data_IF_417307363817
#
_entry.id   IF_417307363817
#
_cell.length_a   1.000
_cell.length_b   1.000
_cell.length_c   1.000
_cell.angle_alpha   90.00
_cell.angle_beta   90.00
_cell.angle_gamma   90.00
#
_symmetry.space_group_name_H-M   'P 1'
#
loop_
_entity.id
_entity.type
_entity.pdbx_description
1 polymer ?
#
# COMPACT_ATOMS: atom_id res chain seq x y z
N UNK A 1 26.73 11.45 -20.27
CA UNK A 1 25.64 12.20 -20.02
C UNK A 1 24.73 11.98 -18.75
N UNK A 2 25.04 10.44 -18.13
CA UNK A 2 24.48 10.37 -16.58
C UNK A 2 24.98 11.57 -15.52
N UNK A 3 26.20 11.83 -15.26
CA UNK A 3 26.63 13.10 -15.13
C UNK A 3 26.15 14.91 -15.15
N UNK A 4 25.45 14.68 -15.94
CA UNK A 4 24.66 15.75 -16.09
C UNK A 4 23.60 15.85 -15.00
N UNK A 5 23.08 14.42 -14.66
CA UNK A 5 21.71 14.71 -14.39
C UNK A 5 21.94 15.07 -12.90
N UNK A 6 23.40 14.65 -12.21
CA UNK A 6 23.85 15.07 -10.92
C UNK A 6 23.81 16.85 -10.67
N UNK A 7 23.87 17.48 -11.80
CA UNK A 7 24.17 19.18 -11.88
C UNK A 7 22.91 20.04 -12.27
N UNK A 8 21.14 18.81 -12.41
CA UNK A 8 20.06 19.39 -12.13
C UNK A 8 19.71 19.54 -11.03
N UNK A 9 19.18 20.71 -11.01
CA UNK A 9 18.54 22.21 -9.88
C UNK A 9 17.28 21.07 -9.28
N UNK A 10 16.80 20.54 -9.81
CA UNK A 10 16.02 19.40 -9.84
C UNK A 10 16.03 18.17 -8.59
N UNK A 11 17.65 18.02 -8.64
CA UNK A 11 17.93 16.56 -8.52
C UNK A 11 17.09 15.86 -7.08
N UNK A 12 16.65 14.79 -7.04
CA UNK A 12 15.81 14.52 -5.82
C UNK A 12 17.40 13.67 -4.85
N UNK A 13 17.28 14.36 -3.81
CA UNK A 13 18.08 14.01 -2.78
C UNK A 13 17.67 13.12 -2.07
N UNK A 14 16.42 12.94 -1.87
CA UNK A 14 15.51 11.20 -0.49
C UNK A 14 15.73 10.41 -1.30
N UNK A 15 15.23 9.82 -2.70
CA UNK A 15 14.87 8.84 -3.15
C UNK A 15 15.60 8.61 -4.41
N UNK A 16 16.33 9.42 -5.07
CA UNK A 16 17.71 9.52 -6.04
C UNK A 16 18.82 9.31 -5.79
N UNK A 17 19.55 8.67 -6.86
CA UNK A 17 20.87 8.33 -6.79
C UNK A 17 21.95 9.24 -5.94
N UNK A 18 22.86 9.23 -5.65
CA UNK A 18 23.80 10.01 -4.71
C UNK A 18 25.40 9.29 -4.78
N UNK A 19 25.70 10.16 -4.93
CA UNK A 19 27.69 10.51 -4.61
C UNK A 19 28.30 9.63 -3.48
N UNK A 20 28.89 8.51 -3.43
CA UNK A 20 29.83 8.54 -2.38
C UNK A 20 31.22 10.08 -1.90
N UNK A 21 31.98 9.68 -1.09
CA UNK A 21 33.18 10.23 -1.39
C UNK A 21 34.23 9.66 -2.49
N UNK A 22 34.09 8.44 -3.22
CA UNK A 22 34.39 7.87 -3.74
C UNK A 22 34.36 8.00 -4.94
N UNK A 23 33.36 8.95 -5.00
CA UNK A 23 32.90 8.96 -6.77
C UNK A 23 31.88 7.92 -7.06
N UNK A 24 31.57 6.51 -6.51
CA UNK A 24 30.70 5.86 -6.98
C UNK A 24 29.20 6.05 -6.54
N UNK A 25 27.92 5.77 -7.70
CA UNK A 25 26.71 6.19 -7.42
C UNK A 25 25.96 4.89 -6.14
N UNK A 26 25.58 5.77 -5.41
CA UNK A 26 24.72 5.09 -4.19
C UNK A 26 23.15 5.68 -4.69
N UNK A 27 22.16 4.03 -4.54
CA UNK A 27 20.87 4.40 -4.61
C UNK A 27 20.59 3.50 -3.07
N UNK A 28 20.37 4.14 -2.57
CA UNK A 28 19.19 3.57 -1.23
C UNK A 28 20.78 3.01 -0.37
N UNK A 29 20.68 1.56 -0.34
CA UNK A 29 21.87 1.12 0.13
C UNK A 29 22.64 0.11 -0.44
N UNK A 30 22.68 0.10 -1.55
CA UNK A 30 23.44 -0.49 -3.04
C UNK A 30 24.33 0.34 -3.77
N UNK A 31 25.32 -0.43 -4.47
CA UNK A 31 25.47 0.45 -5.44
C UNK A 31 24.97 0.45 -7.19
N UNK A 32 25.34 1.38 -7.67
CA UNK A 32 24.09 1.46 -9.04
C UNK A 32 25.16 2.32 -9.80
N UNK A 33 25.52 0.82 -11.09
CA UNK A 33 26.15 1.75 -12.03
C UNK A 33 25.07 1.66 -13.27
N UNK A 34 25.71 2.99 -13.62
CA UNK A 34 24.86 2.87 -15.39
C UNK A 34 26.00 2.69 -16.53
N UNK A 35 25.10 2.60 -17.40
CA UNK A 35 25.48 2.13 -18.56
C UNK A 35 24.93 2.81 -20.01
N UNK A 36 25.33 3.12 -20.96
CA UNK A 36 24.00 3.55 -21.78
C UNK A 36 22.88 2.81 -21.83
N UNK A 37 22.33 2.28 -22.10
CA UNK A 37 21.35 1.37 -21.93
C UNK A 37 20.67 0.56 -20.59
N UNK A 38 21.64 0.45 -19.77
CA UNK A 38 20.99 -0.61 -18.55
C UNK A 38 21.65 -0.01 -17.35
N UNK A 39 20.66 -0.41 -16.39
CA UNK A 39 21.55 0.14 -14.63
C UNK A 39 21.61 -1.25 -13.87
N UNK A 40 23.07 -0.98 -13.51
CA UNK A 40 23.44 -2.24 -13.02
C UNK A 40 23.15 -1.95 -11.35
N UNK A 41 22.41 -3.11 -10.72
CA UNK A 41 22.57 -2.84 -9.00
C UNK A 41 22.20 -4.28 -8.62
N UNK A 42 23.92 -4.44 -7.58
CA UNK A 42 23.90 -5.85 -7.11
C UNK A 42 23.54 -6.88 -8.15
N UNK A 43 24.37 -6.87 -9.35
CA UNK A 43 23.90 -7.62 -10.31
C UNK A 43 22.82 -8.01 -10.95
N UNK A 44 21.79 -7.18 -10.64
CA UNK A 44 20.63 -7.34 -11.53
C UNK A 44 20.32 -5.55 -12.18
N UNK A 45 20.14 -6.02 -13.53
CA UNK A 45 20.06 -4.90 -14.70
C UNK A 45 18.94 -4.64 -15.04
N UNK A 46 18.45 -3.41 -15.38
CA UNK A 46 16.84 -2.80 -15.36
C UNK A 46 17.47 -1.94 -16.59
N UNK A 47 16.23 -1.57 -17.64
CA UNK A 47 16.43 -0.70 -18.65
C UNK A 47 16.53 0.87 -18.57
N UNK A 48 17.40 1.82 -18.99
CA UNK A 48 17.99 2.66 -18.77
C UNK A 48 16.79 3.81 -19.71
N UNK A 49 15.49 4.03 -19.83
CA UNK A 49 14.19 4.46 -20.68
C UNK A 49 14.71 5.91 -19.75
N UNK A 50 13.98 6.66 -20.98
CA UNK A 50 13.86 7.86 -20.03
C UNK A 50 13.24 8.19 -18.59
N UNK A 51 11.89 7.31 -18.52
CA UNK A 51 10.99 7.54 -17.56
C UNK A 51 11.58 7.14 -16.70
N UNK A 52 12.42 5.96 -16.68
CA UNK A 52 13.29 5.62 -15.55
C UNK A 52 14.19 6.58 -14.78
N UNK A 53 15.28 7.31 -16.07
CA UNK A 53 16.07 8.45 -15.46
C UNK A 53 15.42 9.40 -14.67
N UNK A 54 14.13 9.53 -15.05
CA UNK A 54 13.34 10.73 -14.56
C UNK A 54 12.72 10.70 -13.06
N UNK A 55 12.41 9.45 -12.84
CA UNK A 55 12.33 8.71 -11.92
C UNK A 55 13.01 8.74 -10.70
N UNK A 56 14.11 8.25 -11.12
CA UNK A 56 15.58 8.07 -10.63
C UNK A 56 16.23 9.41 -9.63
N UNK A 57 16.06 9.95 -10.91
CA UNK A 57 16.57 11.43 -10.75
C UNK A 57 15.97 12.94 -10.07
N UNK A 58 14.84 12.95 -10.61
CA UNK A 58 13.98 13.92 -10.20
C UNK A 58 13.30 14.02 -9.37
N UNK A 59 13.25 15.17 -8.53
CA UNK A 59 12.16 15.54 -7.81
C UNK A 59 10.20 15.74 -8.06
N UNK A 60 10.59 16.16 -9.30
CA UNK A 60 8.86 16.19 -10.35
C UNK A 60 8.93 15.39 -11.85
N UNK A 61 9.15 14.43 -11.83
CA UNK A 61 9.45 13.95 -13.03
C UNK A 61 8.00 13.79 -13.89
N UNK A 62 7.91 14.27 -14.91
CA UNK A 62 7.00 14.97 -15.87
C UNK A 62 6.53 13.94 -16.74
N UNK A 63 7.61 12.76 -16.97
CA UNK A 63 7.10 12.06 -18.40
C UNK A 63 7.85 10.44 -17.85
N UNK A 64 7.07 9.41 -17.92
CA UNK A 64 7.17 8.11 -17.36
C UNK A 64 6.03 7.51 -17.89
N UNK A 65 5.98 6.14 -17.98
CA UNK A 65 5.01 5.20 -18.13
C UNK A 65 4.54 4.24 -16.79
N UNK A 66 3.76 3.27 -17.26
CA UNK A 66 3.38 2.45 -15.97
C UNK A 66 4.20 1.43 -15.92
N UNK A 67 4.47 1.24 -16.96
CA UNK A 67 5.85 0.42 -16.72
C UNK A 67 7.22 0.73 -16.30
N UNK A 68 7.43 2.36 -16.57
CA UNK A 68 8.63 2.69 -15.32
C UNK A 68 8.15 2.46 -14.45
N UNK A 69 7.33 2.93 -14.14
CA UNK A 69 6.66 2.66 -12.62
C UNK A 69 6.88 1.52 -11.90
N UNK A 70 6.73 0.12 -12.40
CA UNK A 70 6.75 -1.33 -11.82
C UNK A 70 8.24 -1.59 -11.94
N UNK A 71 8.91 -0.91 -12.90
CA UNK A 71 10.48 -0.98 -12.93
C UNK A 71 10.99 0.03 -11.88
N UNK A 72 10.44 1.40 -11.51
CA UNK A 72 10.93 1.89 -10.38
C UNK A 72 10.70 1.14 -9.00
N UNK A 73 9.53 1.08 -8.72
CA UNK A 73 8.76 0.42 -7.60
C UNK A 73 9.96 -0.61 -7.25
N UNK A 74 10.58 -1.88 -8.30
CA UNK A 74 11.28 -2.65 -8.42
C UNK A 74 12.65 -2.22 -7.96
N UNK A 75 13.56 -1.37 -8.81
CA UNK A 75 14.19 -0.90 -7.89
C UNK A 75 14.44 -0.62 -6.65
N UNK A 76 13.25 0.53 -6.32
CA UNK A 76 13.34 0.90 -4.67
C UNK A 76 13.40 -0.02 -3.31
N UNK A 77 12.50 -1.45 -4.36
CA UNK A 77 12.36 -2.46 -3.32
C UNK A 77 13.82 -2.82 -3.10
N UNK A 78 14.49 -3.44 -4.32
CA UNK A 78 15.77 -3.89 -4.32
C UNK A 78 16.91 -2.97 -2.95
N UNK A 79 16.98 -2.06 -3.60
CA UNK A 79 18.24 -0.70 -2.82
C UNK A 79 17.65 -0.42 -1.60
N UNK A 80 16.12 -0.71 -1.17
CA UNK A 80 15.94 -0.22 -0.22
C UNK A 80 15.29 1.63 0.20
N UNK A 81 15.54 1.92 -1.07
CA UNK A 81 15.98 3.37 -1.03
C UNK A 81 14.36 4.09 -0.53
N UNK A 82 13.74 3.35 -0.84
CA UNK A 82 12.39 3.77 -0.16
C UNK A 82 12.30 3.52 1.66
N UNK A 83 13.00 3.40 2.42
CA UNK A 83 13.40 3.29 3.55
C UNK A 83 14.25 4.11 4.67
N UNK A 84 14.16 4.73 5.53
CA UNK A 84 14.93 5.38 6.42
C UNK A 84 16.51 4.16 6.56
N UNK A 85 17.52 4.55 6.68
CA UNK A 85 18.70 3.48 7.49
C UNK A 85 17.74 2.58 8.89
N UNK A 86 17.31 3.01 9.25
CA UNK A 86 16.43 1.93 10.52
C UNK A 86 15.26 0.88 10.09
N UNK A 87 15.34 0.72 8.50
CA UNK A 87 14.31 0.20 7.47
C UNK A 87 12.81 1.02 8.30
N UNK A 88 12.12 2.38 8.48
CA UNK A 88 10.93 2.80 8.54
C UNK A 88 10.68 3.15 7.52
N UNK A 89 9.32 3.68 7.08
CA UNK A 89 9.06 4.28 6.03
C UNK A 89 9.66 6.31 5.97
N UNK A 90 10.11 6.41 4.89
CA UNK A 90 9.84 7.84 5.00
C UNK A 90 8.98 8.45 4.60
N UNK A 91 8.44 9.41 6.00
CA UNK A 91 7.74 10.03 5.86
C UNK A 91 7.88 11.88 5.06
N UNK A 92 7.89 12.18 4.55
CA UNK A 92 8.06 13.77 3.66
C UNK A 92 6.71 14.21 3.02
N UNK A 93 6.74 15.59 2.54
CA UNK A 93 5.57 15.94 1.97
C UNK A 93 6.06 16.76 0.27
N UNK A 94 6.86 16.02 -0.26
CA UNK A 94 7.02 16.65 -1.46
C UNK A 94 6.61 15.83 -2.29
N UNK A 95 6.52 17.01 -3.77
CA UNK A 95 5.17 16.26 -5.06
C UNK A 95 5.81 14.91 -4.84
N UNK A 96 6.76 13.91 -5.07
CA UNK A 96 7.39 12.72 -5.32
C UNK A 96 6.45 11.76 -4.41
N UNK A 97 7.01 12.22 -2.79
CA UNK A 97 6.44 11.24 -1.84
C UNK A 97 4.64 11.12 -1.92
N UNK A 98 4.26 12.09 -2.32
CA UNK A 98 2.60 12.35 -2.36
C UNK A 98 2.11 11.66 -3.73
N UNK A 99 2.84 11.84 -4.32
CA UNK A 99 2.21 11.36 -6.35
C UNK A 99 2.71 10.12 -6.75
N UNK A 100 4.04 9.57 -6.24
CA UNK A 100 4.91 8.48 -6.34
C UNK A 100 4.26 7.09 -5.00
N UNK A 101 5.80 7.74 -4.14
CA UNK A 101 6.35 6.95 -3.33
C UNK A 101 5.08 6.21 -2.70
N UNK A 102 4.21 7.16 -2.00
CA UNK A 102 2.90 6.62 -1.19
C UNK A 102 2.09 5.97 -2.42
N UNK A 103 1.81 5.82 -3.47
CA UNK A 103 1.14 5.07 -4.30
C UNK A 103 1.83 3.71 -4.27
N UNK A 104 2.78 3.59 -4.67
CA UNK A 104 3.68 2.38 -4.83
C UNK A 104 4.00 1.43 -3.28
N UNK A 105 3.75 2.23 -2.54
CA UNK A 105 4.27 1.71 -0.97
C UNK A 105 2.90 2.48 -0.12
N UNK A 106 1.97 1.95 -0.29
CA UNK A 106 1.03 2.33 0.62
C UNK A 106 1.01 1.78 1.77
N UNK A 107 1.05 3.00 2.82
CA UNK A 107 0.74 2.48 4.43
C UNK A 107 -0.04 1.55 4.67
N UNK A 108 -0.10 0.14 4.85
CA UNK A 108 -1.40 -0.57 5.34
C UNK A 108 -2.09 0.02 6.00
N UNK A 109 -2.72 1.19 5.99
CA UNK A 109 -4.28 0.89 6.09
C UNK A 109 -4.50 -0.85 5.45
N UNK A 110 -3.71 -1.40 6.72
CA UNK A 110 -4.83 -2.68 7.02
C UNK A 110 -6.21 -1.96 6.88
N UNK A 111 -7.12 -2.84 6.09
CA UNK A 111 -8.48 -2.84 6.83
C UNK A 111 -8.77 -2.25 8.37
N UNK A 112 -8.68 -1.43 8.66
CA UNK A 112 -8.46 -1.12 10.10
C UNK A 112 -10.47 -0.94 10.60
N UNK A 113 -10.90 -2.54 9.91
CA UNK A 113 -11.89 -2.76 10.35
C UNK A 113 -11.32 -3.15 11.78
N UNK A 114 -12.12 -1.86 13.25
CA UNK A 114 -11.92 -2.60 14.41
C UNK A 114 -13.08 -3.89 14.71
N UNK A 115 -12.14 -4.83 14.62
CA UNK A 115 -12.81 -5.77 14.76
C UNK A 115 -13.01 -5.22 16.38
N UNK A 116 -14.42 -4.62 16.62
CA UNK A 116 -14.91 -4.81 17.64
C UNK A 116 -14.91 -6.41 18.37
N UNK A 117 -14.32 -7.29 19.01
CA UNK A 117 -14.00 -8.73 19.68
C UNK A 117 -15.91 -9.08 19.32
N UNK A 118 -15.83 -9.63 18.66
CA UNK A 118 -17.14 -10.20 17.67
C UNK A 118 -16.48 -11.63 18.49
N UNK A 119 -16.45 -11.98 19.31
CA UNK A 119 -16.59 -13.36 20.02
C UNK A 119 -17.29 -14.41 18.61
N UNK A 120 -16.46 -14.88 18.00
CA UNK A 120 -16.83 -15.34 16.78
C UNK A 120 -17.64 -16.84 17.78
N UNK A 121 -18.62 -17.03 17.92
CA UNK A 121 -19.68 -17.52 18.87
C UNK A 121 -20.46 -18.66 17.18
N UNK A 122 -19.65 -19.51 17.43
CA UNK A 122 -20.40 -20.88 16.54
C UNK A 122 -21.18 -21.44 16.99
N UNK A 123 -22.67 -21.24 16.45
CA UNK A 123 -24.06 -21.39 16.65
C UNK A 123 -23.86 -23.09 16.36
N UNK A 124 -24.24 -23.88 16.64
CA UNK A 124 -24.27 -25.21 16.59
C UNK A 124 -26.12 -25.12 15.74
N UNK A 125 -27.10 -24.68 16.71
CA UNK A 125 -27.89 -25.01 16.65
C UNK A 125 -28.95 -23.54 16.18
N UNK A 126 -29.87 -23.36 14.91
CA UNK A 126 -30.68 -22.56 14.68
C UNK A 126 -31.40 -21.68 15.75
N UNK A 127 -32.30 -22.67 16.88
CA UNK A 127 -32.65 -22.29 18.07
C UNK A 127 -32.30 -20.89 18.80
N UNK A 128 -30.54 -21.05 19.02
CA UNK A 128 -29.74 -20.42 19.66
C UNK A 128 -29.96 -18.88 18.68
N UNK A 129 -29.56 -19.29 17.58
CA UNK A 129 -29.72 -17.69 16.75
C UNK A 129 -30.60 -16.82 16.94
N UNK A 130 -32.08 -17.73 16.74
CA UNK A 130 -32.75 -17.18 16.99
C UNK A 130 -33.20 -16.38 18.43
N UNK A 131 -33.19 -16.85 19.43
CA UNK A 131 -33.21 -16.34 21.38
C UNK A 131 -31.90 -14.96 21.06
N UNK A 132 -30.81 -15.65 20.03
CA UNK A 132 -29.81 -14.18 20.04
C UNK A 132 -30.42 -13.04 19.39
N UNK A 133 -30.92 -13.42 18.23
CA UNK A 133 -31.72 -12.42 17.47
C UNK A 133 -32.81 -11.39 18.46
N UNK A 134 -33.94 -12.09 18.76
CA UNK A 134 -34.78 -11.38 20.15
C UNK A 134 -33.68 -10.82 21.07
N UNK A 135 -33.04 -10.96 22.09
CA UNK A 135 -32.30 -10.08 22.47
C UNK A 135 -31.52 -8.87 21.89
N UNK A 136 -30.79 -8.98 20.70
CA UNK A 136 -30.73 -8.14 20.01
C UNK A 136 -31.29 -7.36 19.39
N UNK A 137 -32.70 -7.34 19.43
CA UNK A 137 -33.99 -6.46 18.86
C UNK A 137 -34.50 -5.93 20.05
N UNK A 138 -34.20 -6.54 21.27
CA UNK A 138 -34.63 -5.99 22.54
C UNK A 138 -34.22 -4.96 22.33
N UNK A 139 -32.44 -5.04 22.91
CA UNK A 139 -31.49 -4.24 22.87
C UNK A 139 -31.76 -3.13 21.93
N UNK A 140 -31.29 -3.06 20.63
CA UNK A 140 -31.86 -1.81 19.80
C UNK A 140 -33.44 -1.01 20.08
N UNK A 141 -34.26 -1.69 20.29
CA UNK A 141 -35.22 -1.02 20.64
C UNK A 141 -35.64 -0.10 22.35
N UNK A 142 -34.63 -0.98 22.68
CA UNK A 142 -33.93 0.42 24.36
C UNK A 142 -32.97 1.04 23.93
N UNK A 143 -32.96 1.25 22.72
CA UNK A 143 -31.94 2.56 21.85
C UNK A 143 -30.18 1.87 21.27
N UNK A 144 -30.56 1.04 21.56
CA UNK A 144 -28.50 0.73 21.40
C UNK A 144 -28.45 0.27 19.68
N UNK A 145 -27.82 1.25 19.17
CA UNK A 145 -27.57 1.24 17.59
C UNK A 145 -26.56 0.68 17.15
N UNK A 146 -25.60 0.28 18.07
CA UNK A 146 -24.32 -0.92 18.08
C UNK A 146 -24.73 -2.33 17.67
N UNK A 147 -25.89 -2.47 17.88
CA UNK A 147 -26.12 -4.09 17.77
C UNK A 147 -26.64 -4.71 16.20
N UNK A 148 -26.48 -3.43 15.23
CA UNK A 148 -27.56 -3.28 13.89
C UNK A 148 -26.51 -4.68 13.11
N UNK A 149 -25.41 -4.45 12.94
CA UNK A 149 -24.19 -5.51 12.53
C UNK A 149 -24.31 -6.66 12.55
N UNK A 150 -24.76 -7.29 13.76
CA UNK A 150 -24.81 -8.48 14.64
C UNK A 150 -26.29 -9.19 14.20
N UNK A 151 -27.23 -8.31 13.90
CA UNK A 151 -28.49 -8.88 13.47
C UNK A 151 -28.35 -8.88 12.30
N UNK A 152 -27.42 -8.29 11.50
CA UNK A 152 -27.33 -8.39 9.91
C UNK A 152 -26.84 -9.85 9.40
N UNK A 153 -25.49 -10.00 10.29
CA UNK A 153 -24.90 -11.18 10.15
C UNK A 153 -25.60 -12.49 10.62
N UNK A 154 -26.91 -12.54 11.64
CA UNK A 154 -27.59 -13.33 12.13
C UNK A 154 -28.69 -13.70 11.04
N UNK A 155 -29.36 -12.75 9.98
CA UNK A 155 -30.28 -13.04 9.07
C UNK A 155 -29.32 -13.58 7.97
N UNK A 156 -28.04 -13.14 7.57
CA UNK A 156 -27.14 -13.44 6.61
C UNK A 156 -26.95 -15.47 6.88
N UNK A 157 -27.40 -15.87 8.23
CA UNK A 157 -26.96 -17.38 8.43
C UNK A 157 -28.07 -18.22 8.62
N UNK A 158 -29.48 -17.43 9.11
CA UNK A 158 -30.43 -17.85 8.79
C UNK A 158 -30.86 -18.27 7.48
N UNK A 159 -30.65 -17.29 6.69
CA UNK A 159 -30.69 -17.01 5.01
C UNK A 159 -29.45 -18.37 4.22
N UNK A 160 -28.44 -18.10 5.28
CA UNK A 160 -27.54 -19.38 3.97
C UNK A 160 -28.10 -20.94 4.80
N UNK A 161 -28.35 -21.15 5.81
CA UNK A 161 -28.91 -22.75 6.39
C UNK A 161 -30.38 -22.55 5.52
N UNK A 162 -30.89 -21.93 4.79
CA UNK A 162 -32.11 -21.99 4.37
C UNK A 162 -33.52 -22.13 5.05
N UNK A 163 -33.26 -21.10 5.83
CA UNK A 163 -34.23 -21.75 6.74
C UNK A 163 -35.46 -20.20 6.69
N UNK A 164 -34.74 -18.79 5.92
CA UNK A 164 -35.41 -17.41 5.61
C UNK A 164 -35.25 -17.54 4.06
N UNK A 165 -36.42 -16.65 3.72
CA UNK A 165 -35.81 -16.12 2.45
C UNK A 165 -36.25 -15.20 2.69
N UNK A 166 -35.28 -14.26 1.62
CA UNK A 166 -35.56 -13.11 1.11
C UNK A 166 -37.07 -12.66 0.74
N UNK A 167 -38.09 -11.76 1.01
CA UNK A 167 -39.45 -11.45 0.09
C UNK A 167 -38.65 -10.27 -0.69
N UNK A 168 -38.90 -10.68 -2.26
CA UNK A 168 -38.58 -9.46 -2.93
C UNK A 168 -39.75 -8.44 -2.54
N UNK A 169 -39.11 -7.38 -2.75
CA UNK A 169 -39.52 -6.05 -2.95
C UNK A 169 -41.21 -5.71 -2.41
N UNK A 170 -41.33 -5.37 -0.62
CA UNK A 170 -42.32 -4.62 -0.07
C UNK A 170 -41.91 -3.35 0.09
#
# INVERSE_FOLDING_TARGET
EIENWFNSTDLDKIYGPKKNTYGNIILGKKEAKFFENTILIDGTTYPTTSGIIQLLFLKNPLIYSDDDLEVYKSILKHTSAHLTLDGRKIKKSGFKYKDIIRKLFPSGGQLSMKIQKNNLVYWDNPNELVDRLRLLLASKDAGNTGVSNEIISIFEELHEAGLIRRIPDV
#
